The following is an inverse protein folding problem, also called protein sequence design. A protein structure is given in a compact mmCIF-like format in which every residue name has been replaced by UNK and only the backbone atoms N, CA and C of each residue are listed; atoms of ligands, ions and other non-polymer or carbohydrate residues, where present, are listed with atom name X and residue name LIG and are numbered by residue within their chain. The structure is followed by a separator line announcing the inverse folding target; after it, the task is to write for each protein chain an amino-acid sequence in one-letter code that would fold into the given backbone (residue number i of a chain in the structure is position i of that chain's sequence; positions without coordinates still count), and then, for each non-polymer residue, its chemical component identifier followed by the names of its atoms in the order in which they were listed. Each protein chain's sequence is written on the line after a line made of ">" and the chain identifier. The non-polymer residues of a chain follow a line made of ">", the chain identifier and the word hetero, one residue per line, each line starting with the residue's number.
data_IF_613380246466
#
_entry.id   IF_613380246466
#
_cell.length_a   1.000
_cell.length_b   1.000
_cell.length_c   1.000
_cell.angle_alpha   90.00
_cell.angle_beta   90.00
_cell.angle_gamma   90.00
#
_symmetry.space_group_name_H-M   'P 1'
#
loop_
_entity.id
_entity.type
_entity.pdbx_description
1 polymer ?
#
# COMPACT_ATOMS: atom_id res chain seq x y z
N UNK A 1 -3.85 5.87 -5.51
CA UNK A 1 -4.69 6.74 -4.73
C UNK A 1 -3.48 7.39 -3.75
N UNK A 2 -4.18 8.66 -3.38
CA UNK A 2 -3.24 9.73 -2.70
C UNK A 2 -3.33 8.73 -0.96
N UNK A 3 -2.35 9.48 -0.13
CA UNK A 3 -1.76 9.30 1.15
C UNK A 3 -2.93 10.13 1.68
N UNK A 4 -2.83 9.96 3.64
CA UNK A 4 -4.00 10.80 4.21
C UNK A 4 -3.19 12.23 3.89
N UNK A 5 -2.05 12.73 3.54
CA UNK A 5 -1.35 14.13 3.40
C UNK A 5 -1.55 14.37 2.02
N UNK A 6 -2.74 13.87 0.98
CA UNK A 6 -3.11 13.99 0.09
C UNK A 6 -1.58 13.58 -1.19
N UNK A 7 -0.45 13.11 -1.04
CA UNK A 7 0.37 12.86 -1.71
C UNK A 7 0.40 11.70 -2.50
N UNK A 8 0.33 11.21 -3.76
CA UNK A 8 0.24 10.37 -4.82
C UNK A 8 0.91 9.50 -4.55
N UNK A 9 0.29 8.71 -4.28
CA UNK A 9 1.08 6.41 -4.35
C UNK A 9 0.63 5.90 -5.40
N UNK A 10 1.34 5.39 -5.98
CA UNK A 10 1.82 4.50 -7.27
C UNK A 10 1.77 2.88 -6.09
N UNK A 11 0.70 2.05 -6.93
CA UNK A 11 0.24 0.51 -6.36
C UNK A 11 0.93 -0.01 -7.24
N UNK A 12 1.61 -0.67 -7.21
CA UNK A 12 2.28 -1.76 -8.16
C UNK A 12 2.34 -3.35 -7.58
N UNK A 13 1.52 -4.18 -8.59
CA UNK A 13 1.28 -5.44 -8.03
C UNK A 13 2.54 -6.19 -8.88
N UNK A 14 2.89 -7.23 -8.21
CA UNK A 14 4.04 -7.48 -9.29
C UNK A 14 3.84 -9.53 -9.13
N UNK A 15 3.55 -10.18 -9.87
CA UNK A 15 3.77 -11.68 -9.86
C UNK A 15 5.16 -12.52 -8.79
N UNK A 16 5.57 -11.57 -7.96
CA UNK A 16 6.29 -11.86 -7.32
C UNK A 16 5.28 -12.18 -5.56
N UNK A 17 4.41 -11.98 -5.79
CA UNK A 17 3.53 -12.04 -4.59
C UNK A 17 2.81 -11.14 -3.82
N UNK A 18 3.74 -9.82 -4.38
CA UNK A 18 3.87 -8.64 -3.48
C UNK A 18 3.19 -7.27 -4.23
N UNK A 19 2.61 -5.90 -3.31
CA UNK A 19 2.15 -4.90 -3.64
C UNK A 19 3.45 -3.92 -3.42
N UNK A 20 3.94 -3.45 -4.28
CA UNK A 20 5.31 -2.22 -4.25
C UNK A 20 4.32 -1.03 -4.09
N UNK A 21 4.76 -0.31 -3.03
CA UNK A 21 4.31 1.46 -3.10
C UNK A 21 5.46 2.31 -3.15
N UNK A 22 4.95 3.13 -4.22
CA UNK A 22 5.79 3.97 -4.87
C UNK A 22 5.54 5.99 -4.14
N UNK A 23 6.54 6.24 -3.99
CA UNK A 23 6.09 7.69 -3.73
C UNK A 23 5.75 8.47 -5.46
N UNK A 24 5.50 9.08 -5.73
CA UNK A 24 4.70 10.08 -6.97
C UNK A 24 5.40 11.39 -7.19
N UNK A 25 6.34 12.04 -7.48
CA UNK A 25 6.44 11.42 -8.59
C UNK A 25 8.29 11.22 -8.57
N UNK A 26 8.79 10.97 -7.70
CA UNK A 26 10.12 10.27 -7.35
C UNK A 26 10.13 9.04 -8.01
N UNK A 27 9.41 8.30 -7.52
CA UNK A 27 9.25 6.58 -7.70
C UNK A 27 10.26 6.24 -6.25
N UNK A 28 10.42 7.07 -5.45
CA UNK A 28 11.05 6.43 -4.41
C UNK A 28 10.31 5.09 -3.08
N UNK A 29 10.60 3.54 -2.92
CA UNK A 29 9.94 2.68 -2.50
C UNK A 29 9.25 3.38 -1.41
N UNK A 30 8.23 3.58 -0.93
CA UNK A 30 7.43 3.79 0.57
C UNK A 30 7.35 2.44 0.84
N UNK A 31 7.24 1.09 0.53
CA UNK A 31 6.51 0.17 1.42
C UNK A 31 6.65 -0.66 0.73
N UNK A 32 6.08 -2.08 1.04
CA UNK A 32 5.61 -3.46 0.57
C UNK A 32 4.46 -4.01 1.11
N UNK A 33 3.78 -4.74 0.63
CA UNK A 33 3.10 -5.33 0.89
C UNK A 33 3.02 -7.38 0.51
N UNK A 34 3.21 -8.13 1.69
CA UNK A 34 2.52 -9.46 1.18
C UNK A 34 1.93 -10.30 1.27
N UNK A 35 1.12 -10.64 -0.01
CA UNK A 35 0.24 -11.57 0.24
C UNK A 35 0.52 -13.25 -0.17
N UNK A 36 -0.04 -14.29 -0.29
CA UNK A 36 -0.20 -15.61 0.05
C UNK A 36 0.09 -16.12 -1.27
N UNK A 37 -0.36 -15.09 -2.47
CA UNK A 37 -0.82 -15.40 -3.55
C UNK A 37 -0.51 -14.06 -4.64
N UNK A 38 -0.52 -14.20 -6.21
CA UNK A 38 0.02 -13.07 -7.13
C UNK A 38 -1.30 -11.97 -6.72
N UNK A 39 -1.10 -10.81 -6.40
CA UNK A 39 -2.25 -9.85 -6.16
C UNK A 39 -3.05 -9.62 -7.61
N UNK A 40 -4.21 -10.37 -7.60
CA UNK A 40 -4.86 -9.90 -9.27
C UNK A 40 -5.89 -8.93 -9.05
N UNK A 41 -6.04 -7.74 -8.31
CA UNK A 41 -7.07 -6.68 -8.16
C UNK A 41 -6.62 -6.22 -6.53
N UNK A 42 -6.45 -4.60 -7.28
CA UNK A 42 -6.37 -3.70 -6.31
C UNK A 42 -7.45 -2.55 -6.65
N UNK A 43 -8.32 -2.37 -5.68
CA UNK A 43 -9.54 -0.92 -5.91
C UNK A 43 -9.64 -0.18 -4.78
N UNK A 44 -9.80 0.95 -5.00
CA UNK A 44 -10.08 2.14 -3.83
C UNK A 44 -11.25 1.82 -3.58
N UNK A 45 -11.33 2.29 -2.17
CA UNK A 45 -12.52 2.37 -1.11
C UNK A 45 -13.21 3.53 -0.87
N UNK A 46 -13.83 4.35 -0.39
CA UNK A 46 -14.44 5.13 0.47
C UNK A 46 -13.61 5.28 1.89
N UNK A 47 -13.60 6.42 2.21
CA UNK A 47 -12.90 6.59 3.63
C UNK A 47 -11.49 6.34 3.71
N UNK A 48 -10.55 6.13 2.50
CA UNK A 48 -9.13 6.06 2.24
C UNK A 48 -8.23 4.78 2.33
N UNK A 49 -9.34 3.84 2.27
CA UNK A 49 -9.11 2.38 2.48
C UNK A 49 -8.94 1.70 0.88
N UNK A 50 -8.39 0.75 0.66
CA UNK A 50 -8.42 -0.26 -0.36
C UNK A 50 -8.37 -1.45 -0.13
N UNK A 51 -8.54 -2.37 -1.11
CA UNK A 51 -8.93 -3.17 -0.90
C UNK A 51 -7.58 -4.43 -1.92
N UNK A 52 -7.56 -5.33 -1.67
CA UNK A 52 -6.51 -6.34 -2.40
C UNK A 52 -6.91 -7.96 -2.10
N UNK A 53 -6.83 -8.47 -3.14
CA UNK A 53 -7.59 -9.74 -3.88
C UNK A 53 -6.56 -10.71 -4.41
N UNK A 54 -6.28 -11.47 -3.64
CA UNK A 54 -4.96 -12.73 -4.26
C UNK A 54 -5.48 -13.70 -5.26
N UNK A 55 -4.51 -14.63 -5.67
CA UNK A 55 -4.84 -15.83 -6.77
C UNK A 55 -5.60 -17.05 -5.38
N UNK A 56 -5.26 -16.32 -4.54
CA UNK A 56 -5.83 -17.92 -3.28
C UNK A 56 -7.07 -17.70 -2.94
N UNK A 57 -7.74 -16.41 -3.03
CA UNK A 57 -9.44 -15.86 -2.32
C UNK A 57 -8.83 -15.14 -1.77
N UNK A 58 -7.82 -14.75 -0.77
CA UNK A 58 -8.02 -14.09 -0.04
C UNK A 58 -8.44 -12.66 -0.16
N UNK A 59 -9.42 -11.49 0.65
CA UNK A 59 -9.12 -10.83 0.47
C UNK A 59 -8.68 -9.68 1.48
N UNK A 60 -7.80 -8.49 1.55
CA UNK A 60 -7.55 -8.05 2.30
C UNK A 60 -8.14 -6.33 2.48
N UNK A 61 -8.07 -6.09 3.50
CA UNK A 61 -8.80 -4.60 3.62
C UNK A 61 -7.52 -3.86 4.08
N UNK A 62 -7.22 -2.62 4.04
CA UNK A 62 -6.02 -1.54 3.80
C UNK A 62 -6.53 0.09 4.34
N UNK A 63 -6.07 0.73 4.75
CA UNK A 63 -5.72 1.62 5.61
C UNK A 63 -4.00 2.68 5.11
N UNK A 64 -4.15 3.26 4.44
CA UNK A 64 -2.75 3.98 4.55
C UNK A 64 -2.37 4.42 5.96
N UNK A 65 -1.33 4.57 6.44
CA UNK A 65 -1.48 5.03 7.90
C UNK A 65 -0.78 5.93 7.65
N UNK A 66 -1.32 7.38 8.27
CA UNK A 66 -0.19 8.80 8.13
C UNK A 66 1.30 7.97 8.87
N UNK A 67 2.02 9.12 8.52
CA UNK A 67 3.27 9.04 8.70
C UNK A 67 3.25 9.73 10.19
N UNK A 68 2.77 9.08 11.25
CA UNK A 68 3.25 9.58 12.56
C UNK A 68 4.69 9.87 13.04
N UNK A 69 5.67 10.66 12.59
CA UNK A 69 6.50 10.66 12.54
C UNK A 69 7.25 9.83 13.95
N UNK A 70 7.89 8.79 13.86
CA UNK A 70 8.74 8.09 15.20
C UNK A 70 9.60 9.19 15.49
N UNK A 71 8.94 10.44 16.53
CA UNK A 71 10.15 11.08 17.30
C UNK A 71 10.99 9.96 18.03
N UNK A 72 11.92 9.41 17.52
CA UNK A 72 13.27 8.45 18.27
C UNK A 72 13.38 9.33 19.55
N UNK A 73 12.62 9.06 20.66
CA UNK A 73 12.90 9.76 21.98
C UNK A 73 14.26 9.02 22.25
N UNK A 74 15.44 9.48 22.22
CA UNK A 74 16.60 9.55 22.21
C UNK A 74 16.56 9.03 24.30
N UNK A 75 17.08 7.95 24.84
CA UNK A 75 17.23 8.15 26.09
C UNK A 75 18.63 8.45 26.28
#
# INVERSE_FOLDING_TARGET
>A
MPDAEDKPVLFCSCNDNSIYLYDLPSFNERGRIFSKGEVRTIETGPGGLFFTGDGTGLLNVWKLAESHGRVLQVA
#
